data_IF_143040508029
#
_entry.id   IF_143040508029
#
_cell.length_a   1.000
_cell.length_b   1.000
_cell.length_c   1.000
_cell.angle_alpha   90.00
_cell.angle_beta   90.00
_cell.angle_gamma   90.00
#
_symmetry.space_group_name_H-M   'P 1'
#
loop_
_entity.id
_entity.type
_entity.pdbx_description
1 polymer ?
#
# COMPACT_ATOMS: atom_id res chain seq x y z
N UNK A 1 -7.51 10.38 -52.16
CA UNK A 1 -7.65 11.97 -52.27
C UNK A 1 -8.21 13.10 -53.13
N UNK A 2 -8.74 12.60 -54.67
CA UNK A 2 -9.46 13.39 -55.62
C UNK A 2 -10.52 13.89 -55.13
N UNK A 3 -11.57 12.94 -54.01
CA UNK A 3 -12.89 13.33 -53.98
C UNK A 3 -12.81 14.52 -52.78
N UNK A 4 -11.89 14.99 -51.36
CA UNK A 4 -11.80 15.87 -51.25
C UNK A 4 -10.95 17.24 -51.90
N UNK A 5 -10.01 16.77 -52.70
CA UNK A 5 -9.87 17.68 -53.47
C UNK A 5 -10.50 18.66 -54.54
N UNK A 6 -11.79 17.78 -55.01
CA UNK A 6 -12.61 18.38 -56.25
C UNK A 6 -13.80 19.02 -55.15
N UNK A 7 -14.14 18.28 -53.71
CA UNK A 7 -15.42 18.94 -53.14
C UNK A 7 -15.19 20.29 -52.56
N UNK A 8 -13.39 20.84 -52.26
CA UNK A 8 -13.38 21.92 -51.92
C UNK A 8 -12.62 22.15 -50.43
N UNK A 9 -11.61 21.36 -49.98
CA UNK A 9 -10.52 21.94 -48.68
C UNK A 9 -9.82 22.67 -48.76
N UNK A 10 -8.99 23.15 -50.03
CA UNK A 10 -8.24 23.49 -50.10
C UNK A 10 -8.86 24.95 -50.31
N UNK A 11 -10.16 25.90 -50.99
CA UNK A 11 -10.75 27.19 -51.02
C UNK A 11 -9.83 27.71 -49.81
N UNK A 12 -9.56 27.10 -48.40
CA UNK A 12 -9.54 28.07 -47.09
C UNK A 12 -10.79 28.78 -46.86
N UNK A 13 -11.97 28.00 -47.05
CA UNK A 13 -13.30 28.71 -46.72
C UNK A 13 -13.82 27.98 -45.73
N UNK A 14 -14.10 28.81 -44.60
CA UNK A 14 -14.64 28.03 -43.26
C UNK A 14 -16.26 27.83 -43.85
N UNK A 15 -16.99 28.69 -43.94
CA UNK A 15 -18.53 27.97 -44.70
C UNK A 15 -19.06 27.10 -44.77
N UNK A 16 -17.65 26.42 -46.07
CA UNK A 16 -17.70 25.54 -46.93
C UNK A 16 -17.56 23.75 -45.69
N UNK A 17 -16.29 24.52 -44.91
CA UNK A 17 -15.88 22.94 -44.27
C UNK A 17 -16.88 23.14 -43.01
N UNK A 18 -17.57 23.69 -42.49
CA UNK A 18 -18.76 23.78 -41.72
C UNK A 18 -19.67 22.96 -42.54
N UNK A 19 -20.25 22.95 -43.33
CA UNK A 19 -21.51 22.68 -44.09
C UNK A 19 -21.02 21.17 -44.48
N UNK A 20 -19.78 20.59 -44.90
CA UNK A 20 -19.35 19.49 -44.84
C UNK A 20 -19.52 18.62 -43.64
N UNK A 21 -18.83 18.97 -42.60
CA UNK A 21 -18.64 18.47 -41.21
C UNK A 21 -19.87 18.26 -40.75
N UNK A 22 -21.34 19.41 -40.83
CA UNK A 22 -22.35 19.37 -40.26
C UNK A 22 -23.22 18.31 -41.12
N UNK A 23 -22.77 18.15 -42.63
CA UNK A 23 -23.70 16.71 -43.57
C UNK A 23 -23.02 15.75 -43.32
N UNK A 24 -21.78 15.54 -42.51
CA UNK A 24 -21.46 13.84 -42.48
C UNK A 24 -21.81 14.10 -41.01
N UNK A 25 -22.06 14.71 -40.13
CA UNK A 25 -22.78 14.81 -38.62
C UNK A 25 -24.58 14.59 -38.89
N UNK A 26 -25.11 14.95 -39.81
CA UNK A 26 -26.23 14.48 -40.17
C UNK A 26 -26.58 13.32 -40.38
N UNK A 27 -25.49 12.28 -41.37
CA UNK A 27 -25.68 11.50 -41.31
C UNK A 27 -25.22 10.49 -40.71
N UNK A 28 -24.45 10.61 -39.84
CA UNK A 28 -23.83 9.63 -38.93
C UNK A 28 -24.91 9.74 -37.88
N UNK A 29 -25.12 8.57 -36.70
CA UNK A 29 -26.18 9.15 -35.59
C UNK A 29 -25.00 9.46 -34.65
N UNK A 30 -23.84 10.49 -34.60
CA UNK A 30 -22.77 10.53 -34.10
C UNK A 30 -23.10 11.99 -33.27
N UNK A 31 -22.77 12.59 -32.01
CA UNK A 31 -22.80 13.37 -31.55
C UNK A 31 -21.61 14.36 -32.58
N UNK A 32 -21.95 15.44 -32.76
CA UNK A 32 -20.73 16.46 -33.95
C UNK A 32 -19.15 16.65 -32.93
N UNK A 33 -19.19 16.18 -31.85
CA UNK A 33 -18.01 15.92 -30.98
C UNK A 33 -16.88 14.53 -31.48
N UNK A 34 -17.96 13.57 -32.24
CA UNK A 34 -16.91 12.26 -32.26
C UNK A 34 -16.98 12.35 -33.70
N UNK A 35 -17.27 12.66 -34.65
CA UNK A 35 -17.90 12.98 -36.54
C UNK A 35 -16.16 12.97 -36.71
N UNK A 36 -14.94 13.45 -36.36
CA UNK A 36 -13.77 13.81 -36.87
C UNK A 36 -12.49 12.63 -36.25
N UNK A 37 -12.92 12.11 -35.56
CA UNK A 37 -12.15 10.73 -34.77
C UNK A 37 -12.03 10.21 -35.73
N UNK A 38 -12.62 9.93 -36.94
CA UNK A 38 -12.54 8.41 -37.76
C UNK A 38 -12.44 9.15 -39.77
N UNK A 39 -12.63 10.11 -39.76
CA UNK A 39 -12.13 10.99 -41.04
C UNK A 39 -10.97 11.27 -41.39
N UNK A 40 -10.19 10.47 -41.83
CA UNK A 40 -8.98 10.39 -42.52
C UNK A 40 -9.24 9.96 -44.27
N UNK A 41 -7.84 10.43 -44.63
CA UNK A 41 -7.87 10.41 -45.97
C UNK A 41 -7.52 8.32 -46.60
N UNK A 42 -6.97 8.46 -47.86
CA UNK A 42 -6.51 6.84 -48.36
C UNK A 42 -5.63 6.41 -47.33
N UNK A 43 -4.71 7.50 -47.11
CA UNK A 43 -2.99 7.54 -46.79
C UNK A 43 -3.77 7.07 -45.07
N UNK A 44 -4.10 7.56 -44.18
CA UNK A 44 -4.75 6.97 -43.23
C UNK A 44 -4.79 8.41 -42.32
N UNK A 45 -3.90 9.22 -42.85
CA UNK A 45 -4.04 11.06 -42.90
C UNK A 45 -4.93 11.79 -42.06
N UNK A 46 -5.45 12.58 -41.03
CA UNK A 46 -6.43 12.70 -39.89
C UNK A 46 -7.25 14.57 -40.91
N UNK A 47 -8.48 15.06 -41.34
CA UNK A 47 -8.45 16.19 -41.93
C UNK A 47 -7.69 17.08 -41.46
N UNK A 48 -6.99 16.85 -39.90
CA UNK A 48 -6.72 17.98 -39.18
C UNK A 48 -5.21 18.11 -39.83
N UNK A 49 -4.42 17.02 -40.25
CA UNK A 49 -3.09 17.27 -40.41
C UNK A 49 -3.15 17.49 -41.85
N UNK A 50 -3.99 17.28 -42.96
CA UNK A 50 -4.50 17.68 -44.03
C UNK A 50 -4.44 19.07 -44.03
N UNK A 51 -5.26 20.05 -43.38
CA UNK A 51 -5.63 20.84 -42.73
C UNK A 51 -4.38 22.00 -42.70
N UNK A 52 -3.36 21.18 -41.97
CA UNK A 52 -2.25 22.03 -41.54
C UNK A 52 -1.20 21.71 -42.60
N UNK A 53 -1.37 20.93 -43.60
CA UNK A 53 -0.35 20.29 -44.73
C UNK A 53 -0.57 21.52 -45.75
N UNK A 54 -1.86 21.71 -45.84
CA UNK A 54 -2.42 23.10 -46.86
C UNK A 54 -2.36 24.49 -46.55
N UNK A 55 -1.82 24.84 -45.10
CA UNK A 55 -1.51 25.81 -44.92
C UNK A 55 -2.94 26.86 -44.29
N UNK A 56 -4.03 25.99 -44.02
CA UNK A 56 -5.17 26.81 -43.93
C UNK A 56 -5.25 27.53 -42.92
N UNK A 57 -5.80 28.28 -42.65
CA UNK A 57 -6.33 29.54 -41.79
C UNK A 57 -6.74 29.10 -40.22
N UNK A 58 -6.28 29.75 -39.50
CA UNK A 58 -6.63 29.11 -38.13
C UNK A 58 -8.41 29.47 -37.52
N UNK A 59 -8.89 29.95 -38.41
CA UNK A 59 -10.28 29.82 -38.04
C UNK A 59 -10.61 28.42 -38.41
N UNK A 60 -10.53 27.52 -39.43
CA UNK A 60 -10.78 26.66 -40.25
C UNK A 60 -10.33 24.92 -39.10
N UNK A 61 -8.87 25.67 -38.47
CA UNK A 61 -7.94 24.46 -37.35
C UNK A 61 -8.91 24.72 -36.06
N UNK A 62 -9.56 26.18 -35.90
CA UNK A 62 -10.05 26.11 -34.65
C UNK A 62 -11.27 25.18 -35.29
N UNK A 63 -12.31 25.42 -35.88
CA UNK A 63 -13.09 24.70 -36.13
C UNK A 63 -13.28 23.28 -36.19
N UNK A 64 -11.93 22.71 -36.74
CA UNK A 64 -11.94 21.16 -36.90
C UNK A 64 -11.44 20.67 -35.50
N UNK A 65 -10.55 21.56 -34.38
CA UNK A 65 -10.62 20.76 -32.92
C UNK A 65 -12.21 21.45 -32.48
N UNK A 66 -12.86 22.37 -32.69
CA UNK A 66 -14.16 22.37 -32.25
C UNK A 66 -15.28 21.00 -32.09
N UNK A 67 -14.88 20.67 -33.43
CA UNK A 67 -15.54 19.31 -34.33
C UNK A 67 -14.89 18.08 -33.52
N UNK A 68 -14.15 18.23 -32.61
CA UNK A 68 -13.42 17.15 -32.10
C UNK A 68 -12.05 15.94 -32.32
N UNK A 69 -11.95 17.01 -33.38
CA UNK A 69 -10.62 16.66 -33.70
C UNK A 69 -9.49 16.37 -33.37
N UNK A 70 -8.83 14.80 -32.80
CA UNK A 70 -7.70 14.71 -32.27
C UNK A 70 -6.54 15.51 -32.82
N UNK A 71 -5.62 15.90 -31.88
CA UNK A 71 -4.25 16.78 -31.72
C UNK A 71 -3.36 15.57 -31.48
N UNK A 72 -2.67 15.04 -32.80
CA UNK A 72 -1.84 13.97 -32.31
C UNK A 72 -0.27 14.36 -32.89
N UNK A 73 0.94 13.68 -32.10
CA UNK A 73 1.96 14.08 -32.04
C UNK A 73 2.94 14.97 -33.81
N UNK A 74 2.27 14.01 -34.79
CA UNK A 74 2.28 13.93 -36.10
C UNK A 74 2.02 15.61 -36.80
N UNK A 75 0.54 15.93 -36.22
CA UNK A 75 0.02 17.03 -36.51
C UNK A 75 0.83 18.41 -35.95
N UNK A 76 1.31 18.18 -34.79
CA UNK A 76 2.38 19.42 -33.77
C UNK A 76 3.51 19.06 -34.58
N UNK A 77 4.10 17.94 -35.22
CA UNK A 77 5.33 18.06 -35.97
C UNK A 77 5.59 18.28 -37.03
N UNK A 78 3.78 18.16 -37.86
CA UNK A 78 3.60 19.16 -39.30
C UNK A 78 3.98 20.77 -39.24
N UNK A 79 2.93 21.11 -38.03
CA UNK A 79 2.84 22.63 -37.71
C UNK A 79 4.27 23.02 -37.72
N UNK A 80 5.20 22.31 -37.26
CA UNK A 80 6.95 23.07 -37.07
C UNK A 80 7.26 23.11 -38.30
N UNK A 81 7.65 22.13 -38.90
CA UNK A 81 7.92 21.90 -40.52
C UNK A 81 7.21 22.63 -41.51
N UNK A 82 6.62 22.95 -41.15
CA UNK A 82 5.78 24.67 -42.05
C UNK A 82 5.66 25.45 -41.64
N UNK A 83 6.29 25.60 -40.26
CA UNK A 83 6.46 27.08 -39.65
C UNK A 83 5.14 28.02 -39.76
N UNK A 84 4.25 27.34 -39.30
CA UNK A 84 2.88 27.78 -39.05
C UNK A 84 2.45 28.24 -37.06
N UNK A 85 3.37 29.33 -36.73
CA UNK A 85 3.64 29.50 -35.30
C UNK A 85 2.09 29.62 -34.46
N UNK A 86 1.32 30.56 -35.04
CA UNK A 86 0.16 30.91 -35.05
C UNK A 86 -1.30 29.06 -34.86
N UNK A 87 -0.44 28.46 -35.95
CA UNK A 87 -1.72 27.08 -35.63
C UNK A 87 -1.52 26.28 -34.69
N UNK A 88 0.40 26.70 -34.06
CA UNK A 88 1.33 25.76 -33.63
C UNK A 88 0.73 26.25 -31.89
N UNK A 89 0.49 27.07 -32.10
CA UNK A 89 0.27 27.90 -30.63
C UNK A 89 -1.94 27.66 -30.12
N UNK A 90 -1.95 27.38 -31.16
CA UNK A 90 -3.63 26.83 -30.85
C UNK A 90 -3.18 25.12 -30.99
N UNK A 91 -2.74 24.46 -31.39
CA UNK A 91 -2.84 22.72 -31.50
C UNK A 91 -2.32 22.65 -29.77
N UNK A 92 -0.99 23.35 -29.62
CA UNK A 92 -0.80 23.60 -27.93
C UNK A 92 -1.23 23.88 -26.85
N UNK A 93 -2.37 24.22 -26.83
CA UNK A 93 -3.63 23.97 -25.99
C UNK A 93 -4.02 22.87 -25.86
N UNK A 94 -4.80 22.36 -26.37
CA UNK A 94 -5.43 20.74 -26.82
C UNK A 94 -4.55 19.71 -26.39
N UNK A 95 -2.97 19.99 -26.49
CA UNK A 95 -1.90 18.79 -26.64
C UNK A 95 -0.81 19.25 -26.10
N UNK A 96 -0.16 17.98 -25.03
CA UNK A 96 1.05 18.43 -24.78
C UNK A 96 2.28 18.14 -25.85
N UNK A 97 2.82 18.71 -25.81
CA UNK A 97 3.79 18.82 -26.27
C UNK A 97 4.70 17.01 -26.43
N UNK A 98 5.10 16.86 -27.17
CA UNK A 98 6.15 15.41 -27.28
C UNK A 98 7.07 15.10 -26.83
N UNK A 99 7.60 14.36 -25.67
CA UNK A 99 8.93 14.46 -25.35
C UNK A 99 9.89 14.07 -25.87
N UNK A 100 10.15 13.55 -27.28
CA UNK A 100 10.74 13.40 -28.31
C UNK A 100 11.23 14.43 -28.91
N UNK A 101 10.40 15.83 -28.53
CA UNK A 101 11.21 16.73 -29.97
C UNK A 101 12.25 17.32 -29.75
N UNK A 102 13.50 17.06 -30.67
CA UNK A 102 14.53 17.54 -30.60
C UNK A 102 15.11 18.74 -30.75
N UNK A 103 14.18 19.78 -31.42
CA UNK A 103 14.20 20.79 -31.25
C UNK A 103 14.73 21.41 -32.33
N UNK A 104 15.09 20.71 -33.41
CA UNK A 104 15.75 20.90 -34.92
C UNK A 104 15.48 22.43 -35.51
N UNK A 105 15.98 22.32 -36.67
CA UNK A 105 15.51 24.03 -37.34
C UNK A 105 14.30 24.06 -37.56
N UNK A 106 13.58 25.00 -36.49
CA UNK A 106 12.32 25.84 -36.30
C UNK A 106 13.05 27.59 -36.56
N UNK A 107 12.01 27.87 -36.91
CA UNK A 107 12.00 29.32 -36.83
C UNK A 107 12.09 29.74 -35.15
N UNK A 108 12.20 31.12 -35.09
CA UNK A 108 12.65 31.68 -33.71
C UNK A 108 10.87 32.29 -33.47
N UNK A 109 10.23 32.31 -34.18
CA UNK A 109 8.64 32.59 -33.64
C UNK A 109 8.66 31.23 -33.34
N UNK A 110 8.32 30.26 -34.01
CA UNK A 110 7.99 28.80 -33.21
C UNK A 110 8.57 28.48 -32.13
N UNK A 111 9.91 28.53 -31.95
CA UNK A 111 10.70 28.48 -31.11
C UNK A 111 10.10 29.03 -30.03
N UNK A 112 9.83 30.27 -30.20
CA UNK A 112 8.99 30.87 -29.09
C UNK A 112 7.46 30.86 -28.50
N UNK A 113 6.85 30.18 -29.22
CA UNK A 113 5.83 29.58 -29.29
C UNK A 113 5.66 28.06 -28.37
N UNK A 114 6.93 27.41 -28.53
CA UNK A 114 7.21 25.97 -27.78
C UNK A 114 7.61 26.38 -26.63
N UNK A 115 8.52 27.30 -26.39
CA UNK A 115 8.86 27.61 -25.25
C UNK A 115 7.81 27.82 -24.63
N UNK A 116 7.00 28.75 -24.63
CA UNK A 116 5.65 29.58 -23.91
C UNK A 116 4.68 28.63 -23.70
N UNK A 117 4.61 27.30 -24.91
CA UNK A 117 3.94 26.14 -24.37
C UNK A 117 4.33 25.52 -23.07
N UNK A 118 5.52 25.21 -23.73
CA UNK A 118 6.34 24.51 -22.00
C UNK A 118 6.14 25.09 -20.66
N UNK A 119 6.50 26.40 -20.30
CA UNK A 119 6.25 27.00 -19.05
C UNK A 119 4.72 26.66 -19.22
N UNK A 120 3.64 26.79 -19.91
CA UNK A 120 2.11 26.62 -19.37
C UNK A 120 2.34 25.19 -19.12
N UNK A 121 2.52 24.28 -20.04
CA UNK A 121 2.15 22.76 -19.22
C UNK A 121 2.86 22.25 -18.05
N UNK A 122 4.48 23.07 -17.91
CA UNK A 122 4.75 23.21 -16.39
C UNK A 122 4.29 23.66 -14.90
N UNK A 123 3.41 24.64 -15.61
CA UNK A 123 3.33 25.58 -14.34
C UNK A 123 1.90 25.02 -14.28
N UNK A 124 0.94 23.95 -15.12
CA UNK A 124 -0.31 23.48 -14.71
C UNK A 124 0.29 22.10 -14.32
N UNK A 125 1.10 21.69 -14.88
CA UNK A 125 1.74 19.90 -14.13
C UNK A 125 2.29 20.34 -12.40
N UNK A 126 2.95 21.24 -12.63
CA UNK A 126 3.10 21.82 -11.10
C UNK A 126 1.75 21.95 -10.24
N UNK A 127 0.61 22.82 -11.15
CA UNK A 127 -0.51 22.47 -9.90
C UNK A 127 -1.13 21.89 -10.12
N UNK A 128 -1.55 20.56 -10.75
CA UNK A 128 -2.08 19.42 -10.96
C UNK A 128 -0.98 18.47 -9.56
N UNK A 129 0.26 18.70 -9.44
CA UNK A 129 0.98 17.75 -8.48
C UNK A 129 0.69 18.48 -7.15
N UNK A 130 0.76 19.64 -6.94
CA UNK A 130 0.14 20.85 -5.80
C UNK A 130 -1.24 20.14 -5.20
N UNK A 131 -2.04 20.32 -6.38
CA UNK A 131 -3.44 19.61 -5.89
C UNK A 131 -3.40 18.05 -5.43
N UNK A 132 -3.05 17.15 -6.44
CA UNK A 132 -3.01 15.65 -5.95
C UNK A 132 -2.41 15.81 -4.51
N UNK A 133 -1.06 16.47 -4.33
CA UNK A 133 0.18 16.64 -2.73
C UNK A 133 -0.88 16.44 -2.27
N UNK A 134 -2.09 17.96 -2.16
CA UNK A 134 -2.74 18.34 -1.08
C UNK A 134 -4.38 17.63 -0.99
N UNK A 135 -4.31 16.70 -2.20
CA UNK A 135 -5.07 15.63 -1.67
C UNK A 135 -4.79 14.31 -0.95
N UNK A 136 -3.10 13.89 -1.75
CA UNK A 136 -2.86 12.32 -0.55
C UNK A 136 -2.83 12.84 1.01
N UNK A 137 -2.05 14.23 1.50
CA UNK A 137 -2.15 14.74 3.00
C UNK A 137 -3.75 14.85 3.41
N UNK A 138 -4.57 15.56 2.94
CA UNK A 138 -6.24 14.94 3.12
C UNK A 138 -6.57 13.89 3.68
N UNK A 139 -6.19 12.84 2.83
CA UNK A 139 -6.59 11.61 2.48
C UNK A 139 -5.41 10.91 3.51
N UNK A 140 -4.40 11.08 3.76
CA UNK A 140 -3.64 10.41 4.73
C UNK A 140 -4.22 10.46 6.27
N UNK A 141 -4.51 11.87 6.26
CA UNK A 141 -5.20 12.19 7.72
C UNK A 141 -6.64 11.36 8.12
N UNK A 142 -7.68 11.16 6.93
CA UNK A 142 -8.60 10.35 7.70
C UNK A 142 -8.21 9.08 7.25
N UNK A 143 -7.69 8.60 6.91
CA UNK A 143 -6.72 6.87 7.02
C UNK A 143 -6.90 6.56 8.42
N UNK A 144 -5.55 7.53 8.61
CA UNK A 144 -4.98 7.53 10.01
C UNK A 144 -6.58 7.17 11.20
N UNK A 145 -7.32 8.20 11.04
CA UNK A 145 -8.62 8.78 11.45
C UNK A 145 -9.22 7.98 11.90
N UNK A 146 -9.81 7.08 11.07
CA UNK A 146 -10.46 6.18 10.32
C UNK A 146 -9.98 5.38 10.91
N UNK A 147 -8.67 4.42 11.08
CA UNK A 147 -8.42 3.46 11.76
C UNK A 147 -8.46 3.30 13.01
N UNK A 148 -7.53 4.84 13.53
CA UNK A 148 -7.79 4.78 14.79
C UNK A 148 -9.26 4.60 15.76
N UNK A 149 -10.35 5.11 15.07
CA UNK A 149 -11.79 5.40 15.33
C UNK A 149 -12.33 3.78 15.28
N UNK A 150 -12.11 3.11 14.11
CA UNK A 150 -12.66 1.68 14.00
C UNK A 150 -11.64 0.62 15.09
N UNK A 151 -10.78 1.18 15.78
CA UNK A 151 -10.06 -0.11 16.80
C UNK A 151 -10.90 0.50 17.80
N UNK A 152 -11.08 1.83 18.16
CA UNK A 152 -11.61 2.19 19.44
C UNK A 152 -12.67 1.35 19.55
N UNK A 153 -13.67 0.81 18.56
CA UNK A 153 -15.17 0.42 18.66
C UNK A 153 -15.23 -0.72 18.33
N UNK A 154 -14.06 -1.47 18.49
CA UNK A 154 -13.53 -3.63 18.75
C UNK A 154 -14.91 -4.16 18.13
N UNK A 155 -15.33 -3.61 16.64
CA UNK A 155 -16.57 -4.67 16.29
C UNK A 155 -15.55 -5.23 15.09
N UNK A 156 -16.16 -6.18 14.90
CA UNK A 156 -15.77 -7.32 13.24
C UNK A 156 -15.25 -6.72 12.12
N UNK A 157 -16.67 -5.69 11.87
CA UNK A 157 -16.86 -4.97 10.45
C UNK A 157 -15.81 -4.11 10.37
N UNK A 158 -15.74 -3.12 11.96
CA UNK A 158 -14.59 -2.35 11.74
C UNK A 158 -12.94 -2.72 11.89
N UNK A 159 -13.13 -3.97 12.38
CA UNK A 159 -11.29 -4.99 12.52
C UNK A 159 -10.78 -5.10 11.18
N UNK A 160 -11.62 -5.70 10.13
CA UNK A 160 -11.65 -5.45 8.68
C UNK A 160 -11.41 -4.20 7.94
N UNK A 161 -12.08 -3.22 8.01
CA UNK A 161 -11.75 -1.89 7.99
C UNK A 161 -10.47 -1.38 8.16
N UNK A 162 -9.98 -1.52 9.56
CA UNK A 162 -8.72 -1.39 10.18
C UNK A 162 -7.38 -2.00 9.64
N UNK A 163 -8.01 -3.22 9.02
CA UNK A 163 -6.78 -4.07 8.56
C UNK A 163 -6.68 -3.40 7.01
N UNK A 164 -7.63 -3.38 6.30
CA UNK A 164 -7.57 -2.65 4.83
C UNK A 164 -7.07 -1.53 4.64
N UNK A 165 -7.11 -0.79 5.64
CA UNK A 165 -6.53 0.58 6.10
C UNK A 165 -4.84 0.22 6.37
N UNK A 166 -4.72 -0.48 6.76
CA UNK A 166 -3.23 -0.96 7.28
C UNK A 166 -2.36 -1.39 6.24
N UNK A 167 -3.04 -2.19 5.56
CA UNK A 167 -2.65 -2.84 4.74
C UNK A 167 -2.44 -1.83 3.33
N UNK A 168 -3.38 -0.55 2.86
CA UNK A 168 -3.30 0.60 2.27
C UNK A 168 -1.83 1.61 2.78
N UNK A 169 -1.66 1.48 4.41
CA UNK A 169 -0.54 2.55 4.59
C UNK A 169 1.02 1.69 4.60
N UNK A 170 0.99 0.40 4.92
CA UNK A 170 2.01 0.01 4.88
C UNK A 170 2.31 -1.61 4.08
N UNK A 171 1.47 -1.41 3.13
CA UNK A 171 1.46 -2.81 2.18
C UNK A 171 0.83 -4.06 2.89
N UNK A 172 0.55 -5.32 2.10
CA UNK A 172 0.92 -6.50 2.79
C UNK A 172 2.01 -6.70 3.53
N UNK A 173 2.24 -6.36 4.47
CA UNK A 173 3.26 -7.03 5.22
C UNK A 173 4.10 -8.27 5.04
N UNK A 174 3.29 -9.33 5.89
CA UNK A 174 3.07 -10.67 6.18
C UNK A 174 3.72 -11.16 5.00
N UNK A 175 2.95 -10.98 3.30
CA UNK A 175 2.82 -11.44 1.97
C UNK A 175 4.45 -10.80 1.73
N UNK A 176 5.38 -9.51 2.42
CA UNK A 176 6.41 -8.73 1.45
C UNK A 176 7.23 -9.75 2.80
N UNK A 177 7.50 -10.13 3.71
CA UNK A 177 7.98 -11.04 4.69
C UNK A 177 8.29 -12.75 3.62
N UNK A 178 7.21 -12.96 3.55
CA UNK A 178 7.22 -14.82 3.08
C UNK A 178 7.97 -14.54 1.62
N UNK A 179 7.76 -13.29 0.75
CA UNK A 179 8.33 -13.64 -0.60
C UNK A 179 10.24 -13.07 0.14
N UNK A 180 9.97 -12.36 0.31
CA UNK A 180 11.70 -12.16 0.68
C UNK A 180 12.48 -13.61 1.79
N UNK A 181 11.60 -14.16 2.74
CA UNK A 181 12.25 -15.36 2.93
C UNK A 181 11.97 -16.85 1.68
N UNK A 182 11.30 -16.65 0.80
CA UNK A 182 11.31 -17.61 -0.27
C UNK A 182 12.24 -17.38 -0.89
N UNK A 183 12.76 -16.04 -1.25
CA UNK A 183 14.02 -15.59 -2.20
C UNK A 183 15.53 -15.89 -1.62
N UNK A 184 15.43 -15.65 -0.42
CA UNK A 184 16.85 -16.01 1.01
C UNK A 184 16.50 -17.13 0.95
N UNK A 185 16.17 -18.66 0.75
CA UNK A 185 16.64 -19.63 -0.10
C UNK A 185 17.22 -20.07 -0.69
N UNK A 186 18.54 -20.52 -0.25
CA UNK A 186 19.70 -20.10 -1.69
C UNK A 186 18.94 -21.08 -2.07
N UNK A 187 19.12 -21.16 -3.72
CA UNK A 187 18.88 -22.14 -4.68
C UNK A 187 19.92 -23.11 -4.43
N UNK A 188 19.30 -24.51 -4.00
CA UNK A 188 20.34 -25.81 -3.95
C UNK A 188 20.96 -26.04 -5.11
N UNK A 189 22.32 -25.63 -4.78
CA UNK A 189 22.70 -26.30 -6.39
C UNK A 189 22.90 -27.69 -7.14
N UNK A 190 21.14 -27.74 -7.41
CA UNK A 190 20.96 -28.38 -8.04
C UNK A 190 20.98 -27.93 -9.46
N UNK A 191 22.27 -28.14 -9.74
CA UNK A 191 22.48 -28.29 -11.10
C UNK A 191 21.10 -29.16 -12.35
N UNK A 192 21.03 -29.05 -13.09
CA UNK A 192 19.89 -29.78 -13.75
C UNK A 192 18.46 -29.68 -13.70
N UNK A 193 18.12 -28.64 -14.33
CA UNK A 193 16.38 -28.70 -14.96
C UNK A 193 15.71 -27.50 -15.48
N UNK A 194 16.14 -27.26 -16.57
CA UNK A 194 15.56 -26.15 -17.41
C UNK A 194 14.59 -26.80 -18.20
N UNK A 195 13.44 -26.57 -17.21
CA UNK A 195 12.01 -27.13 -17.57
C UNK A 195 11.41 -25.26 -17.94
N UNK A 196 11.57 -24.78 -18.87
CA UNK A 196 10.59 -23.86 -19.13
C UNK A 196 8.82 -24.37 -19.26
N UNK A 197 8.97 -23.48 -17.54
CA UNK A 197 7.01 -23.48 -17.62
C UNK A 197 6.63 -22.09 -18.52
N UNK A 198 6.36 -22.43 -19.59
CA UNK A 198 5.78 -21.40 -20.53
C UNK A 198 3.84 -21.40 -20.05
N UNK A 199 3.85 -20.38 -20.08
CA UNK A 199 2.70 -19.66 -20.02
C UNK A 199 1.40 -20.51 -19.05
N UNK A 200 0.61 -19.33 -18.26
CA UNK A 200 -0.90 -18.69 -18.11
C UNK A 200 -1.59 -18.57 -16.79
N UNK A 201 -0.70 -17.18 -16.45
CA UNK A 201 -1.44 -16.60 -15.63
C UNK A 201 -1.39 -14.52 -15.17
N UNK A 202 -0.78 -14.50 -16.33
CA UNK A 202 0.06 -13.00 -16.19
C UNK A 202 -1.24 -11.77 -16.52
N UNK A 203 -2.49 -12.25 -16.24
CA UNK A 203 -3.53 -11.33 -16.76
C UNK A 203 -4.22 -10.39 -15.88
N UNK A 204 -3.83 -10.03 -14.47
CA UNK A 204 -3.77 -9.31 -13.31
C UNK A 204 -2.53 -9.34 -12.11
N UNK A 205 -1.39 -9.91 -12.70
CA UNK A 205 -0.37 -9.39 -11.84
C UNK A 205 -0.21 -7.86 -11.48
N UNK A 206 -0.61 -7.00 -10.93
CA UNK A 206 0.06 -6.37 -10.32
C UNK A 206 1.68 -6.21 -10.02
N UNK A 207 2.47 -7.04 -10.82
CA UNK A 207 3.99 -7.14 -10.24
C UNK A 207 4.86 -6.32 -9.73
N UNK A 208 3.78 -4.98 -9.34
CA UNK A 208 4.71 -4.05 -8.50
C UNK A 208 4.80 -5.00 -6.87
N UNK A 209 5.88 -4.72 -6.47
CA UNK A 209 5.66 -4.64 -4.97
C UNK A 209 4.71 -3.70 -3.94
N UNK A 210 3.68 -4.81 -3.18
CA UNK A 210 3.01 -4.15 -2.49
C UNK A 210 3.44 -3.11 -2.21
N UNK A 211 3.93 -1.89 -1.71
CA UNK A 211 4.53 -1.23 -1.23
C UNK A 211 3.72 -0.34 -0.68
N UNK A 212 3.24 -0.05 0.88
CA UNK A 212 2.24 0.79 1.10
C UNK A 212 2.29 2.24 1.36
N UNK A 213 1.15 3.01 1.34
CA UNK A 213 1.49 4.81 1.31
C UNK A 213 2.80 5.25 1.89
N UNK A 214 2.85 4.68 2.64
CA UNK A 214 3.59 5.41 3.29
C UNK A 214 5.83 5.19 3.21
N UNK A 215 5.82 4.28 2.37
CA UNK A 215 6.29 3.45 1.61
C UNK A 215 7.41 4.55 0.67
N UNK A 216 5.81 4.51 -0.51
CA UNK A 216 5.61 5.26 -1.44
C UNK A 216 5.10 6.80 -2.24
N UNK A 217 5.73 7.62 -0.70
CA UNK A 217 5.04 8.71 -0.87
C UNK A 217 6.47 9.71 -0.92
N UNK A 218 6.42 11.40 -1.10
CA UNK A 218 7.75 11.69 -1.03
C UNK A 218 7.67 12.35 1.05
N UNK A 219 9.05 12.21 1.17
CA UNK A 219 8.74 13.08 2.78
C UNK A 219 8.08 14.45 2.68
N UNK A 220 7.76 15.16 1.53
CA UNK A 220 6.95 16.39 2.20
C UNK A 220 5.55 16.35 2.43
N UNK A 221 5.16 15.11 1.68
CA UNK A 221 4.00 15.15 1.40
C UNK A 221 3.68 14.14 2.98
N UNK A 222 4.39 13.10 3.22
CA UNK A 222 4.10 13.14 4.65
C UNK A 222 4.24 14.00 5.84
N UNK A 223 5.75 14.56 5.72
CA UNK A 223 5.75 15.52 6.54
C UNK A 223 4.53 16.67 6.81
N UNK A 224 4.00 16.95 6.00
CA UNK A 224 2.42 18.39 5.60
C UNK A 224 1.21 17.42 6.24
N UNK A 225 1.31 15.73 6.15
CA UNK A 225 0.50 14.89 6.78
C UNK A 225 0.46 14.69 7.96
N UNK A 226 1.40 14.69 8.31
CA UNK A 226 1.80 13.95 10.23
C UNK A 226 2.23 15.08 10.95
N UNK A 227 3.07 16.07 10.08
CA UNK A 227 3.76 16.66 11.18
C UNK A 227 3.58 18.34 10.90
N UNK A 228 2.46 18.32 10.19
CA UNK A 228 1.60 19.97 10.17
C UNK A 228 0.86 20.69 11.16
N UNK A 229 0.59 19.62 11.98
CA UNK A 229 -0.17 19.90 13.12
C UNK A 229 0.00 19.18 13.75
N UNK A 230 0.11 19.22 15.69
CA UNK A 230 0.73 18.53 16.99
C UNK A 230 -0.73 17.24 16.59
N UNK A 231 -1.79 17.32 16.64
CA UNK A 231 -3.02 16.70 16.73
C UNK A 231 -2.96 15.63 15.79
N UNK A 232 -2.40 15.99 14.31
CA UNK A 232 -2.28 14.88 13.41
C UNK A 232 -0.65 13.87 13.62
N UNK A 233 0.31 14.44 14.15
CA UNK A 233 1.42 13.88 14.62
C UNK A 233 0.86 12.66 16.36
N UNK A 234 -0.12 13.70 16.94
CA UNK A 234 -0.49 12.77 18.31
C UNK A 234 -1.39 11.57 17.17
N UNK A 235 -2.38 11.45 16.77
CA UNK A 235 -3.24 10.66 16.56
C UNK A 235 -2.06 9.86 14.96
N UNK A 236 -0.97 9.76 14.68
CA UNK A 236 -0.43 9.09 14.00
C UNK A 236 0.40 8.43 15.42
N UNK A 237 0.95 8.69 15.89
CA UNK A 237 1.67 7.79 17.13
C UNK A 237 0.79 6.96 17.91
N UNK A 238 -0.69 7.80 18.33
CA UNK A 238 -1.56 6.88 19.22
C UNK A 238 -1.78 5.35 18.21
N UNK A 239 -2.19 5.59 16.87
CA UNK A 239 -2.29 4.38 15.92
C UNK A 239 -1.26 3.21 15.99
N UNK A 240 0.37 4.18 15.89
CA UNK A 240 1.80 3.14 16.08
C UNK A 240 1.51 2.33 17.33
N UNK A 241 1.36 2.80 18.31
CA UNK A 241 1.10 2.87 19.93
C UNK A 241 -0.51 1.50 19.38
N UNK A 242 -1.14 1.57 19.32
CA UNK A 242 -2.04 0.88 19.01
C UNK A 242 -1.74 -0.63 18.87
N UNK A 243 -1.26 -0.16 17.14
CA UNK A 243 -0.90 -1.07 16.66
C UNK A 243 0.25 -2.93 17.36
N UNK A 244 1.36 -1.37 18.12
CA UNK A 244 2.66 -2.38 18.32
C UNK A 244 2.12 -2.63 20.21
N UNK A 245 1.00 -2.44 20.81
CA UNK A 245 0.30 -3.14 21.65
C UNK A 245 -0.54 -4.25 21.52
N UNK A 246 -0.70 -4.59 20.03
CA UNK A 246 -1.60 -5.56 19.63
C UNK A 246 -1.54 -6.92 19.88
N UNK A 247 -1.99 -7.66 20.31
CA UNK A 247 -1.79 -9.05 20.41
C UNK A 247 -1.48 -10.04 18.94
N UNK A 248 -2.24 -9.30 18.05
CA UNK A 248 -2.35 -10.36 16.19
C UNK A 248 -1.01 -9.46 15.89
N UNK A 249 -0.40 -10.29 15.10
CA UNK A 249 1.12 -10.59 14.90
C UNK A 249 0.80 -9.83 13.25
N UNK A 250 -0.32 -9.90 12.76
CA UNK A 250 -0.83 -8.57 11.78
C UNK A 250 -0.48 -7.00 11.92
N UNK A 251 -1.51 -6.49 12.65
CA UNK A 251 -1.19 -5.45 13.28
C UNK A 251 -0.29 -4.89 13.85
N UNK A 252 0.80 -5.80 14.92
CA UNK A 252 2.10 -5.67 15.66
C UNK A 252 3.42 -5.57 14.14
N UNK A 253 3.03 -6.08 13.39
CA UNK A 253 3.90 -6.31 12.21
C UNK A 253 3.70 -5.11 11.12
N UNK A 254 2.21 -3.97 10.95
CA UNK A 254 2.13 -3.39 10.83
C UNK A 254 2.35 -2.81 10.78
N UNK A 255 2.14 -2.43 12.47
CA UNK A 255 2.90 -1.22 13.45
C UNK A 255 4.45 -0.54 13.35
N UNK A 256 5.12 -1.61 13.20
CA UNK A 256 6.59 -1.92 13.28
C UNK A 256 7.18 -1.67 11.57
N UNK A 257 6.07 -1.78 10.68
CA UNK A 257 6.56 -1.42 9.48
C UNK A 257 6.41 -0.06 9.18
N UNK A 258 5.13 0.72 9.77
CA UNK A 258 4.92 1.74 9.66
C UNK A 258 5.80 3.02 10.46
N UNK A 259 6.30 2.18 11.24
CA UNK A 259 7.23 3.25 12.44
C UNK A 259 8.14 3.15 11.28
N UNK A 260 9.27 1.81 11.01
CA UNK A 260 10.21 1.69 10.09
C UNK A 260 10.29 2.57 8.89
N UNK A 261 9.14 2.89 8.25
CA UNK A 261 8.93 3.98 7.31
C UNK A 261 9.03 5.39 7.68
N UNK A 262 8.28 5.75 8.66
CA UNK A 262 8.38 7.15 9.41
C UNK A 262 9.67 7.35 9.59
N UNK A 263 10.30 6.52 10.29
CA UNK A 263 11.90 6.83 10.81
C UNK A 263 12.88 7.11 9.43
N UNK A 264 13.11 6.40 8.24
CA UNK A 264 13.42 6.29 7.42
C UNK A 264 12.67 7.38 6.33
N UNK A 265 11.40 7.99 6.50
CA UNK A 265 11.89 9.37 5.76
C UNK A 265 12.06 10.82 7.06
N UNK A 266 12.10 10.20 8.33
CA UNK A 266 12.00 11.11 9.67
C UNK A 266 13.25 11.18 10.41
N UNK A 267 14.40 10.29 10.42
CA UNK A 267 15.50 10.02 11.44
C UNK A 267 16.19 10.55 12.48
N UNK A 268 15.43 12.15 12.56
CA UNK A 268 15.20 13.05 13.63
C UNK A 268 14.05 12.85 14.95
N UNK A 269 13.05 11.97 14.17
CA UNK A 269 11.84 11.32 15.01
C UNK A 269 12.48 10.16 16.17
N UNK A 270 13.55 9.44 16.00
CA UNK A 270 14.01 8.52 16.60
C UNK A 270 14.31 9.22 18.25
N UNK A 271 14.46 10.42 18.35
CA UNK A 271 15.03 11.32 19.47
C UNK A 271 14.18 12.15 20.13
N UNK A 272 12.87 12.50 19.76
CA UNK A 272 12.05 13.40 19.45
C UNK A 272 10.73 13.20 20.90
N UNK A 273 10.65 13.85 21.86
CA UNK A 273 10.00 13.51 22.87
C UNK A 273 8.90 12.95 22.72
N UNK A 274 7.75 12.70 21.83
CA UNK A 274 6.78 12.35 21.37
C UNK A 274 6.73 10.60 21.42
N UNK A 275 8.27 10.46 20.51
CA UNK A 275 8.74 9.25 20.67
C UNK A 275 8.75 8.36 21.81
N UNK A 276 9.54 8.87 23.04
CA UNK A 276 9.38 8.42 23.95
C UNK A 276 8.02 8.82 24.97
N UNK A 277 7.71 9.69 24.83
CA UNK A 277 6.28 9.66 25.09
C UNK A 277 4.98 8.60 24.90
N UNK A 278 5.53 8.19 24.15
CA UNK A 278 4.47 6.86 23.46
C UNK A 278 5.38 5.54 23.91
N UNK A 279 6.21 5.59 24.04
CA UNK A 279 7.10 4.49 24.60
C UNK A 279 7.35 3.59 22.75
N UNK A 280 7.76 4.42 22.30
CA UNK A 280 7.74 3.73 20.55
C UNK A 280 9.16 2.76 20.42
N UNK A 281 10.01 2.93 20.96
CA UNK A 281 11.38 2.56 21.16
C UNK A 281 11.26 1.44 22.04
N UNK A 282 10.86 1.29 23.20
CA UNK A 282 10.88 0.14 24.12
C UNK A 282 9.19 -0.95 23.38
N UNK A 283 8.63 -0.45 22.86
CA UNK A 283 7.44 -1.34 22.38
C UNK A 283 8.44 -1.84 21.24
N UNK A 284 8.92 -1.37 20.01
CA UNK A 284 10.31 -1.94 18.89
C UNK A 284 10.96 -2.91 19.66
N UNK A 285 11.79 -2.68 20.57
CA UNK A 285 12.60 -3.30 21.45
C UNK A 285 12.27 -4.84 21.97
N UNK A 286 10.82 -4.59 22.79
CA UNK A 286 9.76 -5.75 23.54
C UNK A 286 9.21 -6.57 21.85
N UNK A 287 9.29 -5.75 20.95
CA UNK A 287 8.71 -7.22 19.66
C UNK A 287 9.84 -7.66 19.03
N UNK A 288 11.02 -7.06 19.24
CA UNK A 288 12.52 -7.71 18.73
C UNK A 288 13.06 -8.81 19.71
N UNK A 289 12.75 -8.71 20.75
CA UNK A 289 13.02 -9.72 22.03
C UNK A 289 11.94 -10.74 21.81
N UNK A 290 10.48 -10.66 21.42
CA UNK A 290 9.85 -11.42 21.35
C UNK A 290 10.02 -12.45 20.00
N UNK A 291 10.59 -11.48 18.61
CA UNK A 291 10.60 -12.46 17.57
C UNK A 291 11.60 -13.26 17.69
N UNK A 292 12.63 -12.51 18.72
CA UNK A 292 14.21 -13.70 18.72
C UNK A 292 14.15 -15.05 19.21
N UNK A 293 13.23 -14.77 20.75
CA UNK A 293 12.85 -15.79 21.49
C UNK A 293 11.87 -17.13 20.81
N UNK A 294 10.89 -16.25 19.66
CA UNK A 294 10.23 -17.36 18.69
C UNK A 294 10.73 -17.93 17.99
N UNK A 295 11.95 -17.07 17.32
CA UNK A 295 12.90 -17.65 16.45
C UNK A 295 14.11 -18.60 17.24
N UNK A 296 14.34 -18.63 18.08
CA UNK A 296 15.00 -19.59 19.08
C UNK A 296 14.25 -20.89 19.30
N UNK A 297 12.96 -20.87 19.45
CA UNK A 297 12.12 -21.47 20.06
C UNK A 297 11.95 -22.60 18.72
N UNK A 298 11.59 -22.15 17.50
CA UNK A 298 11.05 -22.35 16.37
C UNK A 298 12.69 -23.36 15.60
N UNK A 299 13.81 -22.79 16.00
CA UNK A 299 15.34 -23.61 15.63
C UNK A 299 15.50 -24.62 17.02
N UNK A 300 15.14 -24.56 18.07
CA UNK A 300 15.33 -25.66 18.59
C UNK A 300 14.30 -26.90 18.64
N UNK A 301 12.90 -26.53 17.73
CA UNK A 301 12.23 -27.72 18.05
C UNK A 301 12.70 -28.31 15.97
N UNK A 302 13.06 -27.38 15.46
CA UNK A 302 14.01 -28.13 14.07
C UNK A 302 15.10 -29.17 14.17
N UNK A 303 15.90 -28.48 15.47
CA UNK A 303 16.99 -29.33 15.66
C UNK A 303 16.51 -30.56 16.41
N UNK A 304 15.51 -30.58 17.37
CA UNK A 304 15.10 -31.85 18.03
C UNK A 304 14.57 -32.82 17.20
N UNK A 305 13.44 -32.18 16.08
CA UNK A 305 13.06 -33.18 15.23
C UNK A 305 14.07 -33.56 13.71
N UNK A 306 15.14 -33.28 13.93
CA UNK A 306 16.72 -33.75 12.92
C UNK A 306 17.03 -34.66 13.89
N UNK A 307 17.47 -35.09 14.91
CA UNK A 307 17.61 -35.44 16.01
C UNK A 307 17.04 -37.01 15.98
N UNK A 308 16.06 -36.66 16.18
CA UNK A 308 14.87 -37.67 16.28
C UNK A 308 15.09 -38.93 14.89
N UNK A 309 14.74 -38.12 13.92
CA UNK A 309 14.91 -38.91 12.71
C UNK A 309 16.19 -39.17 12.43
N UNK A 310 17.49 -39.27 12.93
CA UNK A 310 18.50 -39.60 12.87
C UNK A 310 18.42 -40.96 13.29
N UNK A 311 18.03 -41.05 14.50
CA UNK A 311 17.83 -42.01 16.02
C UNK A 311 16.81 -43.21 15.38
N UNK A 312 15.72 -43.28 14.37
CA UNK A 312 14.81 -44.28 13.96
C UNK A 312 15.38 -44.96 12.83
N UNK A 313 16.40 -44.42 11.82
CA UNK A 313 16.91 -45.33 11.28
C UNK A 313 17.65 -46.59 10.55
N UNK A 314 18.04 -47.19 11.99
CA UNK A 314 18.81 -48.25 12.23
C UNK A 314 18.36 -49.17 13.53
N UNK A 315 17.29 -49.57 13.19
CA UNK A 315 16.83 -51.06 14.34
C UNK A 315 16.50 -51.60 13.35
N UNK A 316 16.46 -52.97 11.99
CA UNK A 316 15.53 -54.01 12.79
C UNK A 316 16.54 -54.88 13.28
N UNK A 317 15.37 -54.93 14.96
CA UNK A 317 15.55 -56.37 15.22
C UNK A 317 14.59 -56.01 16.26
N UNK A 318 13.43 -57.31 16.35
CA UNK A 318 12.59 -57.56 17.32
C UNK A 318 12.29 -57.84 18.34
N UNK A 319 10.76 -57.43 18.65
CA UNK A 319 10.33 -57.45 20.15
C UNK A 319 10.84 -57.57 21.23
N UNK A 320 10.50 -57.13 22.28
CA UNK A 320 9.52 -56.95 23.65
C UNK A 320 9.56 -55.64 24.34
N UNK A 321 8.38 -55.68 25.07
CA UNK A 321 7.42 -54.37 25.55
C UNK A 321 8.56 -54.32 26.61
N UNK A 322 8.30 -52.25 27.34
CA UNK A 322 8.05 -52.09 28.09
C UNK A 322 7.50 -50.67 27.64
N UNK A 323 6.59 -50.41 28.77
CA UNK A 323 5.72 -48.57 28.10
C UNK A 323 7.08 -47.61 29.14
N UNK A 324 7.64 -46.93 28.66
CA UNK A 324 7.84 -45.55 29.14
C UNK A 324 7.80 -44.80 28.73
N UNK A 325 7.42 -43.55 29.17
CA UNK A 325 6.34 -41.87 28.73
C UNK A 325 7.30 -41.29 28.62
N UNK A 326 7.26 -40.78 27.26
CA UNK A 326 7.97 -39.25 27.13
C UNK A 326 7.76 -38.17 27.21
N UNK A 327 8.88 -37.72 28.15
CA UNK A 327 8.81 -35.96 28.26
C UNK A 327 8.44 -35.14 27.13
N UNK A 328 7.61 -34.44 27.06
CA UNK A 328 7.76 -33.26 25.97
C UNK A 328 7.75 -32.37 26.64
N UNK A 329 8.69 -31.11 26.24
CA UNK A 329 8.72 -29.53 26.70
C UNK A 329 7.13 -29.43 26.90
N UNK A 330 6.87 -29.18 28.47
CA UNK A 330 5.40 -28.17 29.09
C UNK A 330 5.35 -27.35 28.53
N UNK A 331 4.57 -27.02 27.95
CA UNK A 331 3.82 -25.73 27.72
C UNK A 331 3.61 -25.01 29.52
N UNK A 332 4.24 -24.04 29.82
CA UNK A 332 3.65 -23.67 31.23
C UNK A 332 2.56 -23.68 31.31
N UNK A 333 1.39 -24.22 31.98
CA UNK A 333 0.06 -24.41 32.14
C UNK A 333 0.24 -24.03 33.65
N UNK A 334 -0.18 -22.94 33.54
CA UNK A 334 -1.29 -22.55 34.84
C UNK A 334 -2.20 -23.49 35.32
N UNK A 335 -1.71 -24.11 37.07
CA UNK A 335 -2.70 -25.20 37.46
C UNK A 335 -3.30 -23.52 38.50
N UNK A 336 -4.55 -24.05 39.33
CA UNK A 336 -5.05 -23.58 40.55
C UNK A 336 -4.68 -24.28 41.50
N UNK A 337 -5.31 -23.52 42.92
CA UNK A 337 -4.88 -23.81 44.01
C UNK A 337 -4.77 -25.50 44.55
N UNK A 338 -6.17 -26.31 43.55
CA UNK A 338 -6.30 -27.59 43.38
C UNK A 338 -5.79 -28.67 42.15
N UNK A 339 -4.92 -28.15 41.61
CA UNK A 339 -4.24 -28.56 40.31
C UNK A 339 -4.81 -28.99 39.47
N UNK A 340 -6.03 -28.10 39.10
CA UNK A 340 -7.12 -28.08 37.95
C UNK A 340 -6.33 -27.06 36.69
N UNK A 341 -6.02 -27.37 35.51
CA UNK A 341 -5.34 -26.40 34.31
C UNK A 341 -6.66 -25.23 34.74
N UNK A 342 -5.97 -24.04 34.91
CA UNK A 342 -6.51 -23.11 34.24
C UNK A 342 -6.45 -22.48 33.13
N UNK A 343 -7.40 -21.58 32.68
CA UNK A 343 -7.21 -21.14 31.07
C UNK A 343 -7.05 -19.78 30.99
N UNK A 344 -6.29 -19.44 30.32
CA UNK A 344 -6.28 -17.94 29.86
C UNK A 344 -7.72 -16.90 29.12
N UNK A 345 -8.62 -16.57 30.26
CA UNK A 345 -9.07 -15.76 29.33
C UNK A 345 -8.97 -14.13 29.39
N UNK A 346 -10.63 -13.46 29.08
CA UNK A 346 -10.16 -12.27 29.06
C UNK A 346 -11.28 -11.73 29.75
N UNK A 347 -11.12 -10.86 30.87
CA UNK A 347 -12.46 -10.28 31.92
C UNK A 347 -13.09 -9.25 30.67
N UNK A 348 -14.36 -9.71 30.93
CA UNK A 348 -15.57 -9.46 30.13
C UNK A 348 -16.38 -7.88 30.59
N UNK A 349 -16.36 -8.01 32.18
CA UNK A 349 -16.78 -7.02 32.82
C UNK A 349 -15.31 -6.65 34.16
N UNK A 350 -15.64 -5.02 34.85
CA UNK A 350 -14.83 -5.09 35.67
C UNK A 350 -14.81 -5.25 36.90
N UNK A 351 -15.88 -6.40 37.51
CA UNK A 351 -15.74 -7.17 38.33
C UNK A 351 -15.50 -8.19 38.71
N UNK A 352 -14.30 -8.93 37.99
CA UNK A 352 -13.60 -9.93 38.15
C UNK A 352 -12.38 -9.49 39.43
N UNK A 353 -12.27 -10.49 40.31
CA UNK A 353 -11.41 -10.19 40.90
C UNK A 353 -9.97 -11.28 41.53
N UNK A 354 -8.92 -10.88 41.57
CA UNK A 354 -8.36 -11.70 41.63
C UNK A 354 -8.17 -13.00 43.02
N UNK A 355 -8.11 -13.86 42.86
CA UNK A 355 -8.37 -14.85 44.36
C UNK A 355 -7.16 -14.46 45.06
N UNK A 356 -5.60 -14.39 44.21
CA UNK A 356 -4.55 -14.28 45.10
C UNK A 356 -3.94 -12.83 45.88
N UNK A 357 -4.63 -12.06 44.84
CA UNK A 357 -4.48 -10.37 45.57
C UNK A 357 -5.83 -9.85 45.85
N UNK A 358 -6.68 -9.91 45.57
CA UNK A 358 -7.84 -9.63 45.55
C UNK A 358 -8.40 -8.14 44.99
N UNK A 359 -7.46 -7.72 44.07
CA UNK A 359 -7.40 -6.37 43.70
C UNK A 359 -8.57 -7.13 42.58
N UNK A 360 -9.36 -5.77 42.15
CA UNK A 360 -10.43 -5.88 40.68
C UNK A 360 -9.48 -5.31 39.79
N UNK A 361 -10.13 -6.56 38.86
CA UNK A 361 -9.28 -6.46 37.46
C UNK A 361 -9.97 -5.94 36.11
N UNK A 362 -9.50 -4.99 35.77
CA UNK A 362 -10.36 -3.94 34.52
C UNK A 362 -10.95 -4.79 33.72
N UNK A 363 -12.21 -5.03 32.92
CA UNK A 363 -12.75 -5.02 31.42
C UNK A 363 -11.29 -5.34 30.74
N UNK A 364 -11.44 -6.16 29.78
CA UNK A 364 -10.14 -6.86 28.60
C UNK A 364 -9.18 -7.13 29.02
N UNK A 365 -8.59 -6.96 30.97
CA UNK A 365 -7.55 -7.40 31.05
C UNK A 365 -7.29 -8.97 31.19
N UNK A 366 -5.90 -9.74 30.74
CA UNK A 366 -5.47 -11.35 30.56
C UNK A 366 -6.06 -11.79 31.95
N UNK A 367 -6.92 -13.02 32.57
CA UNK A 367 -7.01 -13.41 33.98
C UNK A 367 -6.71 -15.24 33.29
N UNK A 368 -6.21 -15.74 33.94
CA UNK A 368 -5.94 -17.43 34.46
C UNK A 368 -7.42 -17.60 34.97
N UNK A 369 -8.11 -18.58 35.16
CA UNK A 369 -9.66 -19.10 35.67
C UNK A 369 -9.47 -20.88 35.12
N UNK A 370 -10.12 -20.98 36.51
CA UNK A 370 -10.30 -21.93 36.44
C UNK A 370 -11.94 -22.69 37.38
N UNK A 371 -12.57 -22.90 35.88
CA UNK A 371 -13.79 -23.24 36.05
C UNK A 371 -14.53 -24.24 37.33
N UNK A 372 -13.38 -25.26 37.95
CA UNK A 372 -13.97 -26.40 38.62
C UNK A 372 -14.05 -25.52 39.81
N UNK A 373 -12.71 -24.75 40.44
CA UNK A 373 -12.79 -24.29 41.66
C UNK A 373 -13.39 -22.50 41.80
N UNK A 374 -13.63 -22.11 40.63
CA UNK A 374 -14.11 -20.82 40.33
C UNK A 374 -12.93 -19.94 40.65
N UNK A 375 -11.83 -20.27 40.59
CA UNK A 375 -10.64 -19.54 40.61
C UNK A 375 -10.09 -18.69 39.72
N UNK A 376 -9.92 -17.36 39.92
CA UNK A 376 -9.25 -16.07 39.23
C UNK A 376 -8.07 -15.72 39.61
N UNK A 377 -7.30 -15.43 38.64
CA UNK A 377 -5.26 -15.02 38.94
C UNK A 377 -5.67 -14.00 37.46
N UNK A 378 -5.54 -12.52 37.94
CA UNK A 378 -4.68 -11.75 37.18
C UNK A 378 -2.78 -12.52 36.99
N UNK A 379 -2.77 -11.59 35.76
CA UNK A 379 -1.61 -11.78 35.33
C UNK A 379 -0.66 -11.54 35.93
N UNK A 380 -0.58 -10.19 36.75
CA UNK A 380 0.91 -9.70 37.65
C UNK A 380 0.84 -11.09 38.48
N UNK A 381 -0.22 -12.03 39.06
CA UNK A 381 0.33 -12.90 40.07
C UNK A 381 0.22 -14.36 39.77
N UNK A 382 0.00 -14.29 38.39
CA UNK A 382 0.39 -15.33 37.50
C UNK A 382 2.03 -15.75 37.13
N UNK A 383 2.33 -14.58 37.03
CA UNK A 383 4.04 -14.65 36.60
C UNK A 383 4.57 -14.22 37.72
N UNK A 384 3.79 -14.28 38.47
CA UNK A 384 5.01 -14.46 40.20
C UNK A 384 4.45 -15.74 40.58
N UNK A 385 4.15 -16.93 39.75
CA UNK A 385 3.98 -18.17 39.86
C UNK A 385 5.08 -18.52 40.22
N UNK A 386 6.23 -18.80 39.20
CA UNK A 386 7.51 -19.08 39.20
C UNK A 386 8.14 -18.52 40.95
N UNK A 387 7.92 -17.80 41.08
CA UNK A 387 8.18 -17.37 42.63
C UNK A 387 7.17 -17.26 43.53
N UNK A 388 5.67 -17.93 43.07
CA UNK A 388 4.78 -18.14 44.17
C UNK A 388 4.38 -19.18 44.80
N UNK A 389 4.76 -20.62 44.77
CA UNK A 389 4.71 -21.61 44.98
C UNK A 389 5.00 -21.36 47.01
N UNK A 390 5.55 -20.21 47.13
CA UNK A 390 6.25 -20.11 48.53
C UNK A 390 5.37 -19.43 49.49
N UNK A 391 4.66 -18.58 49.21
CA UNK A 391 3.36 -17.65 49.52
C UNK A 391 1.99 -18.82 49.93
N UNK A 392 2.02 -19.45 49.07
CA UNK A 392 0.66 -20.67 49.74
C UNK A 392 0.54 -21.16 50.35
N UNK A 393 1.90 -21.88 50.94
CA UNK A 393 2.47 -22.52 52.05
C UNK A 393 2.28 -21.80 53.67
N UNK A 394 2.97 -20.39 53.30
CA UNK A 394 2.67 -19.89 54.87
C UNK A 394 1.12 -19.32 54.85
N UNK A 395 0.22 -19.16 53.75
CA UNK A 395 -1.04 -19.14 54.07
C UNK A 395 -1.71 -19.92 54.78
N UNK A 396 -0.96 -21.31 54.17
CA UNK A 396 -1.98 -22.73 55.09
C UNK A 396 -1.54 -22.84 56.36
N UNK A 397 -0.37 -22.44 56.77
CA UNK A 397 0.15 -22.37 58.04
C UNK A 397 -0.68 -21.50 59.10
N UNK A 398 -1.53 -20.61 58.54
CA UNK A 398 -2.17 -19.63 59.48
C UNK A 398 -3.51 -19.98 59.39
N UNK A 399 -3.94 -20.90 58.49
CA UNK A 399 -5.75 -21.44 58.91
C UNK A 399 -5.97 -22.53 59.25
#
# INVERSE_FOLDING_TARGET
QQRLFEQGLLPNSLPWTKGIIEDYAAKGSNRLSSVLRHVSDEEGRSALFLAISFGCSKSIVKYLLGAGAQVRPEEIRKCIVTDQPTILALLLRHSSLPDDFDGGQCSDEVAAVISGAKKRQNALDRKMRDAAGSFMVEMLHRLVKLALQSRKHRSARLDLCSRVISEILVGNVLLHSLKEAQNDNPKKDSAEEEHQSSGLDEGLALGGNSIGLLSSLPASILQQAFFSDAANATNLFLLLEDYLCSRELAYAAAGLTALASVLKHFPQLSSCAEMERYGMLDLAEFHDELASNRCAEILSRQLSKRLEVSSSGSSNQEQSSSTEERNTPSCNVVMCPQKHKAHLHVTRHSSFRCDLCGNGVDRGRPMHGCRECDWDACEDCTDLAESGLLKCAAIRELS
#
